data_IF_651133882199
#
_entry.id   IF_651133882199
#
_cell.length_a   1.000
_cell.length_b   1.000
_cell.length_c   1.000
_cell.angle_alpha   90.00
_cell.angle_beta   90.00
_cell.angle_gamma   90.00
#
_symmetry.space_group_name_H-M   'P 1'
#
loop_
_entity.id
_entity.type
_entity.pdbx_description
1 polymer ?
#
# COMPACT_ATOMS: atom_id res chain seq x y z
N UNK A 1 -0.25 4.48 39.64
CA UNK A 1 0.04 5.12 37.97
C UNK A 1 -1.45 4.13 37.55
N UNK A 2 -2.02 4.44 36.91
CA UNK A 2 -3.38 3.25 36.27
C UNK A 2 -2.11 3.17 34.72
N UNK A 3 -1.94 1.44 34.81
CA UNK A 3 -1.61 1.01 33.62
C UNK A 3 -2.69 1.23 32.48
N UNK A 4 -2.46 2.46 31.73
CA UNK A 4 -3.20 1.92 31.05
C UNK A 4 -2.68 1.10 29.18
N UNK A 5 -3.90 0.72 29.03
CA UNK A 5 -2.94 -0.08 28.13
C UNK A 5 -4.00 -0.08 26.81
N UNK A 6 -2.62 0.21 26.11
CA UNK A 6 -2.79 0.49 24.45
C UNK A 6 -3.91 0.15 23.55
N UNK A 7 -4.43 -1.08 23.64
CA UNK A 7 -5.89 -1.73 23.61
C UNK A 7 -6.63 -1.05 23.56
N UNK A 8 -6.84 0.10 24.78
CA UNK A 8 -8.34 1.24 24.53
C UNK A 8 -8.07 2.09 23.65
N UNK A 9 -6.70 2.08 22.80
CA UNK A 9 -7.07 3.28 21.77
C UNK A 9 -7.26 2.35 20.36
N UNK A 10 -7.14 1.37 20.25
CA UNK A 10 -7.65 0.51 18.91
C UNK A 10 -8.78 0.90 18.35
N UNK A 11 -8.74 1.63 17.29
CA UNK A 11 -10.04 2.09 16.64
C UNK A 11 -10.11 3.58 16.93
N UNK A 12 -9.93 3.99 17.46
CA UNK A 12 -9.00 5.40 17.69
C UNK A 12 -8.30 6.53 16.51
N UNK A 13 -8.74 7.98 16.25
CA UNK A 13 -7.98 8.29 15.27
C UNK A 13 -6.90 8.64 15.79
N UNK A 14 -5.66 8.07 15.76
CA UNK A 14 -4.14 8.90 15.93
C UNK A 14 -3.87 9.84 15.35
N UNK A 15 -3.47 11.03 16.17
CA UNK A 15 -3.32 12.66 15.62
C UNK A 15 -1.54 13.04 16.29
N UNK A 16 -0.99 12.61 15.05
CA UNK A 16 0.59 12.86 15.22
C UNK A 16 0.51 14.86 14.52
N UNK A 17 0.71 15.51 16.17
CA UNK A 17 0.78 17.21 15.70
C UNK A 17 2.17 17.68 15.47
N UNK A 18 2.27 19.03 14.80
CA UNK A 18 3.82 19.58 14.98
C UNK A 18 4.44 18.99 16.55
N UNK A 19 4.38 19.41 17.70
CA UNK A 19 4.44 18.84 18.59
C UNK A 19 5.71 17.56 19.17
N UNK A 20 4.81 16.61 18.20
CA UNK A 20 5.30 14.75 17.95
C UNK A 20 6.46 14.62 17.23
N UNK A 21 6.25 15.83 16.32
CA UNK A 21 7.38 15.92 15.39
C UNK A 21 8.84 16.60 15.80
N UNK A 22 9.20 17.39 17.30
CA UNK A 22 9.92 17.95 17.96
C UNK A 22 10.50 16.68 18.82
N UNK A 23 9.77 15.76 19.09
CA UNK A 23 10.44 14.30 19.73
C UNK A 23 10.77 13.47 19.03
N UNK A 24 10.55 13.30 17.78
CA UNK A 24 10.49 12.62 16.19
C UNK A 24 12.30 13.33 16.22
N UNK A 25 12.43 14.45 15.89
CA UNK A 25 13.57 15.02 15.71
C UNK A 25 14.82 14.63 16.81
N UNK A 26 14.00 15.15 18.13
CA UNK A 26 15.40 14.70 19.07
C UNK A 26 15.46 13.09 18.94
N UNK A 27 14.61 12.10 18.87
CA UNK A 27 14.56 10.45 19.02
C UNK A 27 15.67 10.11 17.93
N UNK A 28 14.70 10.72 16.54
CA UNK A 28 16.08 10.04 15.51
C UNK A 28 17.24 11.00 15.68
N UNK A 29 17.53 11.83 15.89
CA UNK A 29 19.07 12.61 16.30
C UNK A 29 19.57 11.54 16.77
N UNK A 30 19.02 11.17 18.22
CA UNK A 30 20.15 10.29 18.81
C UNK A 30 20.20 8.62 18.44
N UNK A 31 19.13 8.49 17.81
CA UNK A 31 19.56 7.04 17.32
C UNK A 31 20.00 6.65 16.13
N UNK A 32 20.14 8.08 14.78
CA UNK A 32 20.18 7.64 13.31
C UNK A 32 21.23 8.44 13.22
N UNK A 33 21.51 9.81 13.73
CA UNK A 33 22.59 10.55 13.12
C UNK A 33 24.10 9.98 12.96
N UNK A 34 24.98 10.31 12.44
CA UNK A 34 26.20 9.59 11.97
C UNK A 34 25.44 7.63 11.39
N UNK A 35 24.49 7.71 11.44
CA UNK A 35 24.30 6.50 10.45
C UNK A 35 24.38 6.53 9.15
N UNK A 36 24.23 5.44 8.32
CA UNK A 36 24.22 5.33 6.86
C UNK A 36 23.26 4.53 6.27
N UNK A 37 22.34 4.85 5.74
CA UNK A 37 21.38 3.96 4.86
C UNK A 37 21.97 3.02 4.15
N UNK A 38 21.62 1.47 4.28
CA UNK A 38 21.80 0.46 3.37
C UNK A 38 20.98 0.38 2.43
N UNK A 39 19.83 0.21 2.66
CA UNK A 39 18.99 -0.49 1.54
C UNK A 39 17.12 0.39 2.11
N UNK A 40 16.64 1.31 1.06
CA UNK A 40 15.58 1.64 1.38
C UNK A 40 14.06 0.62 0.53
N UNK A 41 12.95 0.30 1.34
CA UNK A 41 12.51 -0.46 0.46
C UNK A 41 11.16 -0.29 0.29
N UNK A 42 9.70 -0.34 -0.27
CA UNK A 42 8.85 -0.64 0.21
C UNK A 42 8.08 -1.56 0.67
N UNK A 43 7.28 -1.53 1.83
CA UNK A 43 6.53 -2.44 2.73
C UNK A 43 5.44 -2.85 2.29
N UNK A 44 4.93 -3.85 2.30
CA UNK A 44 3.72 -4.32 1.75
C UNK A 44 3.08 -4.47 2.95
N UNK A 45 1.98 -3.08 2.70
CA UNK A 45 0.92 -2.53 3.32
C UNK A 45 0.19 -1.83 2.37
N UNK A 46 -1.04 -1.76 2.71
CA UNK A 46 -2.44 -1.18 1.59
C UNK A 46 -1.71 0.26 1.86
N UNK A 47 -1.41 1.18 2.38
CA UNK A 47 -0.75 2.46 2.37
C UNK A 47 0.80 2.40 1.93
N UNK A 48 1.24 3.49 1.36
CA UNK A 48 2.46 3.75 1.61
C UNK A 48 3.29 4.23 2.67
N UNK A 49 3.91 2.81 2.96
CA UNK A 49 5.21 2.70 4.46
C UNK A 49 6.42 2.72 3.08
N UNK A 50 7.66 3.23 3.81
CA UNK A 50 9.16 2.81 3.40
C UNK A 50 9.83 2.53 4.15
N UNK A 51 10.64 1.26 4.31
CA UNK A 51 11.17 1.07 5.45
C UNK A 51 12.88 1.17 4.76
N UNK A 52 13.53 2.30 5.50
CA UNK A 52 15.04 2.24 5.61
C UNK A 52 16.24 1.66 6.27
N UNK A 53 16.84 0.56 5.94
CA UNK A 53 17.87 0.31 6.97
C UNK A 53 18.76 1.03 7.03
N UNK A 54 19.00 1.32 8.40
CA UNK A 54 20.39 2.21 8.77
C UNK A 54 21.13 1.71 9.53
N UNK A 55 22.69 1.19 9.12
CA UNK A 55 23.42 0.67 9.75
C UNK A 55 24.27 2.19 10.67
N UNK A 56 24.26 1.89 11.94
CA UNK A 56 25.25 2.75 13.00
C UNK A 56 25.65 2.02 14.20
N UNK A 57 27.03 2.19 14.42
CA UNK A 57 27.81 1.36 15.62
C UNK A 57 27.57 0.32 15.68
N UNK A 58 27.91 -0.21 14.42
CA UNK A 58 27.88 -1.58 13.97
C UNK A 58 26.66 -2.53 13.91
N UNK A 59 25.69 -1.73 14.81
CA UNK A 59 24.32 -2.00 14.21
C UNK A 59 23.23 -1.81 13.64
N UNK A 60 22.02 -2.53 12.74
CA UNK A 60 21.31 -2.22 12.29
C UNK A 60 19.88 -1.50 12.50
N UNK A 61 19.49 -0.30 12.03
CA UNK A 61 18.28 0.02 12.60
C UNK A 61 17.31 0.34 11.69
N UNK A 62 15.69 -0.29 11.77
CA UNK A 62 15.21 -0.39 10.69
C UNK A 62 14.18 0.76 10.83
N UNK A 63 14.29 1.78 10.44
CA UNK A 63 13.30 3.02 10.57
C UNK A 63 11.98 3.20 9.07
N UNK A 64 11.20 2.86 9.57
CA UNK A 64 9.66 3.03 9.20
C UNK A 64 9.13 4.27 9.06
N UNK A 65 9.01 4.82 7.73
CA UNK A 65 7.79 5.94 7.42
C UNK A 65 6.77 5.80 6.82
N UNK A 66 5.40 5.79 7.22
CA UNK A 66 3.89 6.18 6.98
C UNK A 66 3.21 6.04 7.78
N UNK A 67 1.61 6.38 7.52
CA UNK A 67 0.77 6.62 8.41
C UNK A 67 0.75 7.96 9.21
N UNK A 68 1.27 8.65 8.37
CA UNK A 68 1.38 10.57 8.94
C UNK A 68 2.56 10.23 9.78
N UNK A 69 3.52 9.38 10.08
CA UNK A 69 4.83 9.56 11.24
C UNK A 69 5.81 8.58 10.84
N UNK A 70 7.04 8.64 11.45
CA UNK A 70 8.05 8.24 11.68
C UNK A 70 8.25 6.79 12.90
N UNK A 71 9.27 5.89 12.40
CA UNK A 71 9.69 5.50 14.00
C UNK A 71 10.96 4.38 13.75
N UNK A 72 11.75 4.28 14.64
CA UNK A 72 12.48 3.12 14.31
C UNK A 72 11.62 1.67 15.28
N UNK A 73 12.04 0.22 14.19
CA UNK A 73 11.22 -0.54 14.80
C UNK A 73 12.54 -1.85 14.26
N UNK A 74 11.57 -2.86 15.19
CA UNK A 74 12.70 -4.51 15.47
C UNK A 74 11.46 -5.09 14.64
N UNK A 75 10.45 -5.00 14.72
CA UNK A 75 9.21 -5.58 13.80
C UNK A 75 9.95 -5.96 12.32
N UNK A 76 9.76 -7.68 12.28
CA UNK A 76 9.89 -8.03 10.81
C UNK A 76 8.80 -8.02 9.75
N UNK A 77 8.97 -6.68 9.26
CA UNK A 77 8.03 -6.39 8.16
C UNK A 77 8.46 -6.90 6.96
N UNK A 78 7.16 -7.57 6.11
CA UNK A 78 7.21 -8.04 4.77
C UNK A 78 7.75 -6.67 3.87
N UNK A 79 8.71 -6.94 3.02
CA UNK A 79 9.13 -5.69 1.67
C UNK A 79 8.99 -6.61 0.36
N UNK A 80 8.89 -5.31 -0.39
CA UNK A 80 9.20 -5.98 -1.82
C UNK A 80 10.40 -5.08 -2.68
N UNK A 81 10.77 -5.48 -3.86
CA UNK A 81 11.74 -4.92 -4.24
C UNK A 81 11.76 -3.55 -4.76
N UNK A 82 12.13 -3.07 -4.52
CA UNK A 82 12.29 -1.40 -4.97
C UNK A 82 12.29 -0.96 -6.26
N UNK A 83 11.17 -0.26 -6.73
CA UNK A 83 11.59 0.24 -8.12
C UNK A 83 10.66 1.91 -8.47
N UNK A 84 10.91 2.40 -9.57
CA UNK A 84 10.85 3.71 -9.97
C UNK A 84 11.55 4.66 -8.80
N UNK A 85 11.20 5.48 -7.85
CA UNK A 85 10.97 6.47 -7.36
C UNK A 85 12.49 5.82 -5.85
N UNK A 86 11.73 4.96 -5.15
CA UNK A 86 12.65 4.15 -4.13
C UNK A 86 14.14 3.66 -5.02
N UNK A 87 13.54 2.99 -6.22
CA UNK A 87 15.54 2.59 -6.80
C UNK A 87 16.18 3.96 -6.65
N UNK A 88 15.87 4.73 -7.26
CA UNK A 88 16.21 6.05 -7.57
C UNK A 88 16.91 6.58 -6.11
N UNK A 89 16.22 6.27 -5.15
CA UNK A 89 16.47 7.50 -4.01
C UNK A 89 17.71 6.31 -3.02
N UNK A 90 17.30 5.19 -3.15
CA UNK A 90 18.35 4.30 -2.79
C UNK A 90 19.85 4.09 -3.32
N UNK A 91 19.73 4.44 -5.28
CA UNK A 91 21.11 4.43 -5.45
C UNK A 91 21.87 6.23 -4.86
N UNK A 92 21.28 7.03 -5.01
CA UNK A 92 21.90 8.28 -4.37
C UNK A 92 22.19 8.07 -2.75
N UNK A 93 21.63 7.65 -1.75
CA UNK A 93 21.80 7.17 -0.54
C UNK A 93 21.91 6.66 0.23
N UNK A 94 22.17 5.30 -0.45
CA UNK A 94 23.68 4.61 0.04
C UNK A 94 24.84 4.75 -0.10
N UNK A 95 25.17 4.06 1.65
CA UNK A 95 26.20 4.32 2.10
C UNK A 95 26.48 5.82 2.75
N UNK A 96 25.39 7.10 2.29
CA UNK A 96 25.60 8.37 2.52
C UNK A 96 25.74 8.21 4.34
N UNK A 97 26.37 9.31 4.77
CA UNK A 97 26.24 9.46 6.24
C UNK A 97 25.28 10.54 6.71
N UNK A 98 24.28 10.34 7.35
CA UNK A 98 23.61 11.27 7.98
C UNK A 98 23.91 12.10 8.82
N UNK A 99 24.36 13.59 8.39
CA UNK A 99 24.70 14.66 9.37
C UNK A 99 24.35 15.12 10.32
N UNK A 100 22.61 15.42 9.67
CA UNK A 100 22.04 15.72 11.10
C UNK A 100 20.59 15.46 10.75
N UNK A 101 19.41 15.57 11.09
CA UNK A 101 17.77 15.29 11.39
C UNK A 101 17.71 17.00 12.14
N UNK A 102 16.29 17.42 11.01
CA UNK A 102 15.36 18.61 11.75
C UNK A 102 14.45 18.32 11.88
N UNK A 103 13.55 19.09 12.25
CA UNK A 103 12.41 19.56 12.10
C UNK A 103 12.43 21.12 11.49
N UNK A 104 11.65 21.26 10.47
CA UNK A 104 11.68 22.77 9.75
C UNK A 104 10.46 23.69 10.36
N UNK A 105 10.68 24.75 11.84
CA UNK A 105 9.63 26.09 11.53
C UNK A 105 8.01 25.52 12.23
N UNK A 106 8.68 24.34 13.19
CA UNK A 106 7.53 23.51 13.82
C UNK A 106 6.34 22.93 12.49
N UNK A 107 7.17 22.62 11.60
CA UNK A 107 5.82 21.53 10.77
C UNK A 107 5.85 20.37 10.81
N UNK A 108 5.12 19.45 10.28
CA UNK A 108 5.16 18.37 10.20
C UNK A 108 5.84 17.78 9.23
N UNK A 109 7.46 18.11 9.24
CA UNK A 109 8.22 17.88 8.46
C UNK A 109 9.47 17.02 9.06
N UNK A 110 10.33 16.54 8.71
CA UNK A 110 11.29 16.24 9.10
C UNK A 110 12.87 15.90 7.96
N UNK A 111 13.61 16.56 8.11
CA UNK A 111 14.43 16.64 7.01
C UNK A 111 15.88 15.56 7.74
N UNK A 112 16.40 15.06 6.89
CA UNK A 112 17.73 14.43 7.18
C UNK A 112 19.11 15.01 6.77
N UNK A 113 19.51 15.50 6.55
CA UNK A 113 20.80 16.56 5.93
C UNK A 113 21.80 14.88 5.98
N UNK A 114 22.64 15.18 4.16
CA UNK A 114 23.45 14.11 4.32
C UNK A 114 24.56 15.55 4.05
N UNK A 115 26.15 14.91 3.03
CA UNK A 115 27.21 16.06 3.25
C UNK A 115 26.22 16.38 1.28
N UNK A 116 26.05 16.21 0.65
CA UNK A 116 25.56 16.79 -0.75
C UNK A 116 24.04 16.71 -1.27
N UNK A 117 23.01 16.07 -0.30
CA UNK A 117 21.77 15.97 -0.19
C UNK A 117 21.17 16.36 1.15
N UNK A 118 19.83 16.95 0.95
CA UNK A 118 18.75 16.87 1.66
C UNK A 118 17.75 15.67 1.65
N UNK A 119 17.00 15.35 2.12
CA UNK A 119 16.30 14.15 2.38
C UNK A 119 14.68 14.59 3.14
N UNK A 120 13.83 15.35 2.67
CA UNK A 120 12.57 16.31 3.08
C UNK A 120 11.68 15.10 3.45
N UNK A 121 10.74 14.75 4.46
CA UNK A 121 9.48 14.06 4.51
C UNK A 121 8.37 14.87 5.32
N UNK A 122 7.39 15.31 3.91
CA UNK A 122 6.32 16.16 4.49
C UNK A 122 5.27 14.88 4.94
N UNK A 123 4.95 15.27 6.35
CA UNK A 123 3.69 14.63 6.37
C UNK A 123 2.13 15.05 6.96
N UNK A 124 2.09 16.02 5.82
CA UNK A 124 0.67 16.78 5.69
C UNK A 124 0.40 16.51 4.49
N UNK A 125 -0.72 17.11 3.72
CA UNK A 125 -1.65 16.97 2.39
C UNK A 125 -1.38 15.58 1.84
N UNK A 126 -0.63 15.73 1.34
CA UNK A 126 -0.26 14.03 0.39
C UNK A 126 0.98 13.42 0.92
N UNK A 127 1.58 13.09 1.95
CA UNK A 127 2.74 12.89 2.54
C UNK A 127 3.93 12.33 1.22
N UNK A 128 4.47 13.61 0.98
CA UNK A 128 5.92 13.61 0.06
C UNK A 128 7.24 13.74 0.88
N UNK A 129 7.88 12.74 -0.10
CA UNK A 129 9.61 12.65 0.13
C UNK A 129 10.13 13.17 -1.06
N UNK A 130 10.83 14.11 -0.50
CA UNK A 130 11.27 14.80 -1.71
C UNK A 130 13.07 14.70 -1.55
N UNK A 131 14.01 14.46 -2.29
CA UNK A 131 15.10 14.69 -2.23
C UNK A 131 15.97 15.49 -3.05
N UNK A 132 16.41 16.19 -2.65
CA UNK A 132 17.36 17.99 -2.88
C UNK A 132 18.84 17.68 -3.44
N UNK A 133 19.82 18.71 -4.05
CA UNK A 133 20.82 18.63 -3.56
C UNK A 133 21.41 19.85 -2.48
N UNK A 134 22.67 20.16 -2.65
CA UNK A 134 23.25 20.82 -1.61
C UNK A 134 22.97 22.04 -1.48
N UNK A 135 22.26 22.70 -2.66
CA UNK A 135 21.42 23.94 -3.64
C UNK A 135 20.18 24.23 -3.17
N UNK A 136 19.55 22.78 -2.51
CA UNK A 136 18.20 22.84 -2.32
C UNK A 136 17.47 22.69 -3.93
N UNK A 137 18.05 21.87 -4.78
CA UNK A 137 17.49 21.63 -6.05
C UNK A 137 16.67 20.24 -6.06
N UNK A 138 15.33 20.49 -6.27
CA UNK A 138 14.77 19.15 -7.16
C UNK A 138 15.74 17.82 -7.37
N UNK A 139 15.65 16.88 -6.77
CA UNK A 139 16.51 15.92 -7.39
C UNK A 139 15.80 14.75 -7.34
N UNK A 140 14.97 14.53 -6.52
CA UNK A 140 13.64 13.34 -6.56
C UNK A 140 12.46 13.78 -5.63
N UNK A 141 11.48 13.34 -6.35
CA UNK A 141 9.94 13.98 -5.72
C UNK A 141 9.17 13.05 -5.39
N UNK A 142 8.64 12.11 -4.56
CA UNK A 142 7.79 10.87 -4.58
C UNK A 142 6.39 11.29 -5.48
N UNK A 143 5.82 12.74 -4.60
CA UNK A 143 4.77 13.38 -5.72
C UNK A 143 4.98 14.50 -6.46
N UNK A 144 4.96 15.14 -7.76
CA UNK A 144 4.68 16.28 -8.29
C UNK A 144 3.90 17.10 -7.67
N UNK A 145 3.70 18.09 -7.13
CA UNK A 145 2.87 18.92 -6.65
C UNK A 145 2.68 20.71 -7.05
N UNK A 146 1.76 21.20 -7.48
CA UNK A 146 1.67 22.91 -7.39
C UNK A 146 1.47 23.57 -6.84
N UNK A 147 1.07 24.61 -5.75
CA UNK A 147 0.66 25.48 -5.14
C UNK A 147 0.72 27.08 -5.58
N UNK A 148 0.24 27.94 -5.26
CA UNK A 148 0.09 29.16 -5.39
C UNK A 148 1.71 30.01 -5.64
N UNK A 149 2.20 29.30 -4.05
CA UNK A 149 3.54 29.70 -3.56
C UNK A 149 4.69 28.77 -3.88
N UNK A 150 4.61 27.94 -4.17
CA UNK A 150 5.24 26.73 -4.46
C UNK A 150 5.48 25.71 -5.55
N UNK A 151 6.18 24.84 -6.43
CA UNK A 151 6.24 24.22 -6.95
C UNK A 151 7.11 22.74 -6.49
N UNK A 152 6.46 21.67 -6.42
CA UNK A 152 7.65 20.32 -6.24
C UNK A 152 7.35 19.60 -7.33
N UNK A 153 8.87 19.60 -7.93
CA UNK A 153 9.12 19.50 -9.52
C UNK A 153 10.38 18.69 -9.58
N UNK A 154 10.98 17.79 -10.31
CA UNK A 154 12.31 17.69 -10.22
C UNK A 154 13.13 18.66 -11.15
N UNK A 155 14.24 19.52 -10.94
CA UNK A 155 15.05 20.71 -11.25
C UNK A 155 13.79 21.55 -10.61
N UNK A 156 13.47 22.13 -9.57
CA UNK A 156 12.94 23.12 -9.04
C UNK A 156 13.65 23.20 -7.96
N UNK A 157 13.26 24.59 -7.50
CA UNK A 157 14.41 25.08 -6.52
C UNK A 157 13.37 24.32 -4.79
N UNK A 158 13.04 23.20 -4.07
CA UNK A 158 12.68 23.64 -3.05
C UNK A 158 12.13 24.67 -2.46
N UNK A 159 11.06 25.06 -1.71
CA UNK A 159 10.97 25.99 -1.08
C UNK A 159 9.87 25.25 0.25
N UNK A 160 10.19 24.92 1.21
CA UNK A 160 9.27 24.25 2.44
C UNK A 160 8.34 25.16 2.43
N UNK A 161 6.73 24.87 3.25
CA UNK A 161 5.62 25.40 3.52
C UNK A 161 6.06 26.56 4.57
N UNK A 162 5.43 27.88 3.50
CA UNK A 162 5.14 29.20 4.23
C UNK A 162 5.27 29.74 5.41
N UNK A 163 5.01 28.61 6.51
CA UNK A 163 4.58 29.40 7.90
C UNK A 163 5.51 29.42 8.69
N UNK A 164 5.75 30.78 8.19
CA UNK A 164 7.49 30.95 9.30
C UNK A 164 7.36 31.14 10.68
N UNK A 165 6.30 31.46 11.04
CA UNK A 165 5.65 32.12 12.73
C UNK A 165 5.67 30.95 13.22
N UNK A 166 6.55 30.58 14.25
CA UNK A 166 6.08 29.00 15.69
C UNK A 166 6.51 29.99 16.92
N UNK A 167 6.02 28.77 17.75
CA UNK A 167 5.59 29.61 19.27
C UNK A 167 7.19 30.20 19.62
N UNK A 168 8.23 29.26 19.14
CA UNK A 168 10.10 29.71 19.66
C UNK A 168 10.51 31.23 19.07
N UNK A 169 9.86 31.29 17.69
CA UNK A 169 10.36 32.62 17.48
C UNK A 169 9.57 33.60 17.36
N UNK A 170 8.18 33.71 18.03
CA UNK A 170 6.87 34.47 18.00
C UNK A 170 7.16 35.25 19.36
N UNK A 171 6.96 36.90 19.23
CA UNK A 171 7.14 37.65 19.73
C UNK A 171 5.43 38.72 19.56
N UNK A 172 4.65 38.36 21.00
CA UNK A 172 3.38 38.27 20.72
C UNK A 172 3.48 40.24 20.53
N UNK A 173 1.99 40.79 19.70
CA UNK A 173 1.87 42.16 19.53
C UNK A 173 0.37 42.60 19.61
N UNK A 174 0.09 43.60 19.90
CA UNK A 174 -1.48 43.56 19.92
C UNK A 174 -2.73 43.92 18.79
N UNK A 175 -1.96 44.39 17.21
CA UNK A 175 -2.80 43.64 16.64
C UNK A 175 -3.00 42.50 16.12
N UNK A 176 -2.02 41.10 16.60
CA UNK A 176 -2.07 40.21 16.84
C UNK A 176 -3.72 39.34 17.06
N UNK A 177 -4.23 40.43 18.02
CA UNK A 177 -5.77 40.07 18.81
C UNK A 177 -7.35 40.43 17.63
N UNK A 178 -7.48 39.29 17.52
CA UNK A 178 -8.81 39.66 16.41
C UNK A 178 -9.77 39.41 17.79
N UNK A 179 -10.16 40.13 18.07
CA UNK A 179 -11.86 40.11 18.95
C UNK A 179 -13.16 39.49 18.53
N UNK A 180 -12.77 39.49 17.57
CA UNK A 180 -13.81 38.45 16.45
C UNK A 180 -13.92 36.80 16.56
N UNK A 181 -12.23 36.59 17.06
CA UNK A 181 -12.05 35.25 17.04
C UNK A 181 -11.44 34.62 18.69
N UNK A 182 -11.54 33.86 19.32
CA UNK A 182 -11.33 32.89 20.40
C UNK A 182 -9.76 33.09 20.57
N UNK A 183 -9.42 33.28 21.84
CA UNK A 183 -7.57 32.66 22.11
C UNK A 183 -7.07 31.83 21.37
N UNK A 184 -7.44 30.68 21.08
CA UNK A 184 -6.57 29.73 21.10
C UNK A 184 -6.13 30.13 19.40
N UNK A 185 -7.87 30.57 18.51
CA UNK A 185 -7.71 30.73 16.67
C UNK A 185 -6.56 31.87 16.88
N UNK A 186 -6.19 33.22 17.88
CA UNK A 186 -5.60 33.76 17.48
C UNK A 186 -4.48 33.23 17.64
N UNK A 187 -4.07 32.51 18.85
CA UNK A 187 -2.60 31.86 18.96
C UNK A 187 -2.40 30.83 17.68
N UNK A 188 -3.09 29.59 17.32
CA UNK A 188 -3.08 28.85 16.64
C UNK A 188 -2.09 30.07 14.90
N UNK A 189 -2.55 30.95 14.26
CA UNK A 189 -2.50 31.68 13.65
C UNK A 189 -0.96 31.80 13.61
N UNK A 190 -0.79 32.58 14.59
CA UNK A 190 0.56 33.07 14.82
C UNK A 190 1.72 32.36 15.53
N UNK A 191 1.42 30.97 16.06
CA UNK A 191 2.49 30.07 16.97
C UNK A 191 2.23 29.02 16.44
N UNK A 192 1.62 28.09 14.99
CA UNK A 192 2.24 26.50 14.85
C UNK A 192 1.79 25.97 16.00
N UNK A 193 0.77 25.67 16.81
CA UNK A 193 0.71 25.08 17.91
C UNK A 193 -1.29 24.15 17.28
N UNK A 194 -1.02 22.66 17.48
CA UNK A 194 -2.18 21.93 18.36
C UNK A 194 -3.23 23.44 18.63
N UNK A 195 -4.41 23.17 18.67
CA UNK A 195 -5.23 24.46 19.38
C UNK A 195 -5.55 23.14 21.05
N UNK A 196 -5.36 21.36 20.78
CA UNK A 196 -5.73 20.76 21.69
C UNK A 196 -4.42 20.94 22.88
N UNK A 197 -3.79 21.68 22.57
CA UNK A 197 -2.56 21.65 23.23
C UNK A 197 -2.55 23.28 24.17
N UNK A 198 -3.21 24.25 23.18
CA UNK A 198 -3.67 25.87 23.91
C UNK A 198 -4.62 25.50 24.86
N UNK A 199 -5.91 24.92 24.10
CA UNK A 199 -6.64 24.74 25.01
C UNK A 199 -6.50 23.83 26.35
N UNK A 200 -5.84 22.78 26.35
CA UNK A 200 -5.31 22.10 27.54
C UNK A 200 -4.60 23.18 28.89
N UNK A 201 -3.24 23.73 28.09
CA UNK A 201 -2.83 24.73 28.77
C UNK A 201 -3.78 26.45 29.80
N UNK A 202 -4.48 26.77 28.55
CA UNK A 202 -5.59 27.37 29.28
C UNK A 202 -6.72 26.89 30.15
N UNK A 203 -7.27 25.38 30.03
CA UNK A 203 -7.62 24.94 31.25
C UNK A 203 -7.03 24.67 32.34
N UNK A 204 -5.60 24.66 32.26
CA UNK A 204 -4.81 24.03 33.37
C UNK A 204 -4.33 25.24 34.24
N UNK A 205 -4.74 27.02 33.58
CA UNK A 205 -4.06 27.96 34.16
C UNK A 205 -5.87 28.69 34.33
N UNK A 206 -6.27 28.21 34.06
CA UNK A 206 -7.57 28.71 34.87
C UNK A 206 -8.13 29.89 33.73
N UNK A 207 -7.44 30.12 32.88
CA UNK A 207 -8.00 31.54 31.73
C UNK A 207 -9.07 30.97 30.60
N UNK A 208 -10.08 31.92 30.27
CA UNK A 208 -10.92 32.33 30.23
C UNK A 208 -10.64 32.25 28.42
N UNK A 209 -11.03 31.64 27.50
CA UNK A 209 -10.46 31.77 26.25
C UNK A 209 -11.20 32.97 25.40
N UNK A 210 -12.39 33.21 25.79
CA UNK A 210 -12.91 34.32 25.06
C UNK A 210 -12.53 35.90 25.79
N UNK A 211 -11.08 36.16 26.63
CA UNK A 211 -10.66 37.23 27.13
C UNK A 211 -9.99 37.89 26.25
N UNK A 212 -10.07 38.66 26.05
CA UNK A 212 -9.29 39.51 24.44
C UNK A 212 -8.48 40.75 24.93
N UNK A 213 -7.52 40.84 26.93
CA UNK A 213 -6.69 41.93 26.67
C UNK A 213 -5.37 41.16 26.18
N UNK A 214 -4.56 41.92 26.00
CA UNK A 214 -3.24 41.99 25.58
C UNK A 214 -2.28 41.60 26.53
N UNK A 215 -2.36 41.84 27.91
CA UNK A 215 -1.65 41.18 29.06
C UNK A 215 -2.17 39.59 29.35
N UNK A 216 -3.10 39.10 29.33
CA UNK A 216 -3.57 37.63 29.09
C UNK A 216 -3.13 36.61 27.77
N UNK A 217 -3.67 37.64 26.58
CA UNK A 217 -2.67 36.84 25.18
C UNK A 217 -1.26 36.68 25.57
N UNK A 218 -0.36 37.54 25.66
CA UNK A 218 1.25 37.56 26.03
C UNK A 218 1.37 36.75 26.81
N UNK A 219 0.98 36.73 28.24
CA UNK A 219 1.08 35.67 29.25
C UNK A 219 0.67 34.06 28.88
N UNK A 220 -0.54 34.08 28.85
CA UNK A 220 -0.30 33.00 27.39
C UNK A 220 0.76 32.83 26.79
N UNK A 221 1.18 32.87 25.73
CA UNK A 221 2.01 32.85 24.56
C UNK A 221 3.26 32.29 25.12
N UNK A 222 3.95 33.32 26.14
CA UNK A 222 5.05 32.96 27.63
C UNK A 222 5.07 31.62 27.79
N UNK A 223 3.68 31.55 28.64
CA UNK A 223 3.36 29.93 29.14
C UNK A 223 3.54 29.08 28.38
N UNK A 224 3.05 29.33 27.12
CA UNK A 224 3.00 27.95 26.22
C UNK A 224 4.27 27.84 25.21
N UNK A 225 4.85 29.14 25.09
CA UNK A 225 6.84 29.01 24.63
C UNK A 225 7.55 28.53 25.80
N UNK A 226 7.60 28.44 27.31
CA UNK A 226 7.89 27.56 28.65
C UNK A 226 8.10 26.47 27.73
N UNK A 227 6.72 26.00 27.92
CA UNK A 227 6.21 24.30 27.45
C UNK A 227 7.61 23.85 26.70
N UNK A 228 7.42 24.16 25.46
CA UNK A 228 8.40 23.77 24.21
C UNK A 228 9.84 24.29 24.73
N UNK A 229 10.44 24.82 25.63
CA UNK A 229 11.61 25.31 26.06
C UNK A 229 12.51 23.76 27.33
N UNK A 230 11.14 23.53 27.90
CA UNK A 230 11.50 21.98 28.50
C UNK A 230 12.16 20.99 27.56
N UNK A 231 12.82 20.00 28.21
CA UNK A 231 13.82 18.61 27.38
C UNK A 231 12.38 17.72 27.48
N UNK A 232 12.71 17.08 26.28
CA UNK A 232 11.75 15.98 26.14
C UNK A 232 12.38 14.93 27.17
N UNK A 233 11.44 14.42 27.47
CA UNK A 233 11.11 13.00 28.58
C UNK A 233 10.98 11.82 27.94
N UNK A 234 11.50 10.52 28.39
CA UNK A 234 11.50 9.30 27.59
C UNK A 234 9.71 8.76 27.91
N UNK A 235 9.01 9.42 29.23
CA UNK A 235 7.65 8.48 29.14
C UNK A 235 6.81 9.87 28.30
N UNK A 236 5.82 8.92 27.71
CA UNK A 236 4.45 10.25 27.10
C UNK A 236 3.08 10.72 28.27
N UNK A 237 2.63 11.85 27.77
CA UNK A 237 1.59 11.72 28.36
C UNK A 237 0.88 11.93 27.21
N UNK A 238 -0.41 11.62 27.70
CA UNK A 238 -1.83 11.56 26.78
C UNK A 238 -2.65 12.78 26.86
N UNK A 239 -3.81 13.19 25.39
CA UNK A 239 -4.66 13.67 25.60
C UNK A 239 -5.60 12.78 24.88
N UNK A 240 -6.95 12.73 25.37
CA UNK A 240 -7.96 11.24 24.70
C UNK A 240 -9.22 12.78 24.59
N UNK A 241 -9.25 12.37 23.46
CA UNK A 241 -10.84 13.56 23.11
C UNK A 241 -11.44 12.85 22.30
N UNK A 242 -13.01 12.42 22.64
CA UNK A 242 -13.99 11.33 22.13
C UNK A 242 -13.59 10.20 21.28
N UNK A 243 -13.02 10.67 20.11
CA UNK A 243 -12.54 9.71 19.38
C UNK A 243 -10.92 9.86 18.87
N UNK A 244 -9.92 11.03 19.00
CA UNK A 244 -9.30 10.99 19.01
C UNK A 244 -8.54 11.10 19.99
N UNK A 245 -7.00 10.44 19.64
CA UNK A 245 -6.10 10.45 20.65
C UNK A 245 -4.71 11.30 20.24
N UNK A 246 -4.11 12.00 20.81
CA UNK A 246 -2.80 12.85 20.56
C UNK A 246 -1.50 12.32 22.10
N UNK A 247 -0.78 12.93 21.64
CA UNK A 247 0.28 12.01 22.68
C UNK A 247 1.69 12.94 22.71
N UNK A 248 2.17 13.20 23.86
CA UNK A 248 3.31 14.45 24.10
C UNK A 248 4.38 13.84 24.94
N UNK A 249 5.59 13.84 24.61
CA UNK A 249 6.69 13.54 25.16
C UNK A 249 7.25 14.92 25.72
N UNK A 250 6.28 15.83 26.28
CA UNK A 250 6.39 17.29 27.16
C UNK A 250 6.44 17.06 28.48
N UNK A 251 7.32 17.30 29.47
CA UNK A 251 6.79 17.37 30.90
C UNK A 251 5.79 18.48 30.86
N UNK A 252 4.26 17.80 30.83
CA UNK A 252 2.30 18.55 31.15
C UNK A 252 2.10 18.13 32.02
N UNK A 253 2.51 18.96 33.33
CA UNK A 253 2.01 18.35 34.69
C UNK A 253 0.62 18.25 34.83
N UNK A 254 -0.20 19.36 33.72
CA UNK A 254 -1.75 18.82 33.67
C UNK A 254 -2.10 17.85 32.87
N UNK A 255 -1.46 16.64 32.37
CA UNK A 255 -1.93 15.43 31.35
C UNK A 255 -1.19 14.31 32.23
N UNK A 256 -2.00 13.34 32.27
CA UNK A 256 -2.16 12.01 32.23
C UNK A 256 -1.07 11.59 31.47
N UNK A 257 0.01 10.56 32.30
CA UNK A 257 1.67 9.87 31.86
C UNK A 257 0.88 8.63 31.86
N UNK A 258 1.34 8.20 30.68
CA UNK A 258 1.32 6.68 30.49
C UNK A 258 2.61 6.21 30.29
N UNK A 259 2.89 4.79 30.10
CA UNK A 259 3.82 3.79 30.23
C UNK A 259 4.96 3.47 29.06
N UNK A 260 4.48 4.57 27.78
CA UNK A 260 4.75 4.36 26.38
C UNK A 260 5.66 5.75 25.92
N UNK A 261 6.49 4.90 24.91
CA UNK A 261 6.85 6.12 24.34
C UNK A 261 6.36 6.21 22.60
N UNK A 262 6.59 7.41 21.97
CA UNK A 262 5.64 8.18 21.10
C UNK A 262 6.23 6.65 20.11
N UNK A 263 7.51 5.71 19.76
CA UNK A 263 7.88 5.30 19.30
C UNK A 263 6.84 3.61 19.77
N UNK A 264 6.97 3.58 20.38
CA UNK A 264 5.97 2.30 21.04
C UNK A 264 4.71 2.80 20.67
N UNK A 265 4.37 3.29 20.79
CA UNK A 265 2.87 4.15 20.44
C UNK A 265 2.45 4.15 18.70
N UNK A 266 3.42 4.38 17.86
CA UNK A 266 3.52 4.61 16.87
C UNK A 266 3.33 2.82 16.22
N UNK A 267 4.14 1.94 17.04
CA UNK A 267 4.77 0.20 16.69
C UNK A 267 2.90 -0.34 16.66
N UNK A 268 2.53 0.34 17.75
CA UNK A 268 1.83 -1.40 18.09
C UNK A 268 -0.04 -0.48 17.87
N UNK A 269 0.05 0.82 17.76
CA UNK A 269 -1.36 1.76 17.00
C UNK A 269 -1.28 2.04 15.64
N UNK A 270 -0.48 1.57 15.23
CA UNK A 270 -0.37 2.06 13.33
C UNK A 270 0.54 1.23 12.42
N UNK A 271 1.69 0.60 12.76
CA UNK A 271 2.49 -0.19 12.15
C UNK A 271 1.80 -1.61 11.93
N UNK A 272 1.75 -2.23 13.32
CA UNK A 272 0.98 -3.33 13.47
C UNK A 272 -0.29 -3.64 12.80
N UNK A 273 -1.15 -3.11 12.92
CA UNK A 273 -2.78 -2.84 12.53
C UNK A 273 -2.60 -3.14 10.91
N UNK A 274 -1.29 -2.19 10.40
CA UNK A 274 -1.05 -1.81 8.81
C UNK A 274 -0.65 -3.18 8.30
N UNK A 275 0.06 -4.06 9.26
CA UNK A 275 0.92 -5.31 8.78
C UNK A 275 -0.15 -6.34 8.82
N UNK A 276 -0.60 -6.35 9.65
CA UNK A 276 -2.04 -7.44 10.13
C UNK A 276 -3.22 -7.08 9.01
N UNK A 277 -3.80 -6.09 8.50
CA UNK A 277 -4.48 -6.13 7.80
C UNK A 277 -4.46 -6.32 5.85
N UNK A 278 -2.70 -6.11 5.90
CA UNK A 278 -2.24 -6.86 4.48
C UNK A 278 -1.82 -7.70 4.32
N UNK A 279 -1.34 -9.02 5.36
CA UNK A 279 -1.55 -10.48 6.01
C UNK A 279 -2.99 -10.91 5.41
N UNK A 280 -4.26 -10.56 6.26
CA UNK A 280 -5.25 -10.90 6.16
C UNK A 280 -5.92 -10.66 4.37
N UNK A 281 -5.85 -9.76 4.13
CA UNK A 281 -6.66 -9.37 2.63
C UNK A 281 -6.12 -9.91 1.18
N UNK A 282 -4.51 -10.19 1.55
CA UNK A 282 -3.85 -11.12 0.66
C UNK A 282 -3.88 -12.55 1.01
N UNK A 283 -4.11 -12.81 1.65
CA UNK A 283 -4.69 -14.43 1.87
C UNK A 283 -6.44 -14.39 1.38
N UNK A 284 -7.05 -13.49 1.77
CA UNK A 284 -8.49 -14.05 0.93
C UNK A 284 -8.00 -13.68 -0.95
N UNK A 285 -7.03 -12.91 -1.13
CA UNK A 285 -6.77 -12.72 -2.78
C UNK A 285 -6.11 -14.18 -3.38
N UNK A 286 -5.57 -14.48 -2.40
CA UNK A 286 -4.75 -16.58 -2.58
C UNK A 286 -5.82 -17.09 -3.02
N UNK A 287 -6.91 -17.45 -1.77
CA UNK A 287 -8.15 -17.88 -1.26
C UNK A 287 -8.71 -17.96 -3.09
N UNK A 288 -9.37 -16.84 -3.30
CA UNK A 288 -9.34 -16.83 -4.77
C UNK A 288 -9.50 -17.01 -5.88
N UNK A 289 -7.66 -16.51 -5.95
CA UNK A 289 -7.14 -17.10 -6.75
C UNK A 289 -6.66 -18.73 -6.81
N UNK A 290 -6.57 -19.28 -5.70
CA UNK A 290 -6.86 -20.74 -5.89
C UNK A 290 -8.21 -21.54 -6.43
N UNK A 291 -9.30 -20.43 -5.53
CA UNK A 291 -10.51 -21.52 -6.53
C UNK A 291 -10.55 -21.08 -7.70
N UNK A 292 -10.47 -20.53 -8.46
CA UNK A 292 -10.18 -19.91 -9.90
C UNK A 292 -9.12 -20.82 -10.59
N UNK A 293 -8.11 -20.86 -10.07
CA UNK A 293 -7.44 -22.26 -10.50
C UNK A 293 -8.02 -24.02 -10.65
N UNK A 294 -8.52 -24.29 -9.26
CA UNK A 294 -9.01 -25.27 -9.24
C UNK A 294 -9.88 -25.70 -10.25
N UNK A 295 -10.84 -24.30 -10.12
CA UNK A 295 -12.53 -24.55 -11.46
C UNK A 295 -11.76 -25.07 -13.03
N UNK A 296 -10.95 -23.68 -12.84
CA UNK A 296 -10.27 -24.55 -14.59
C UNK A 296 -9.84 -25.85 -14.86
N UNK A 297 -9.29 -26.34 -13.64
CA UNK A 297 -8.55 -27.42 -13.86
C UNK A 297 -9.75 -28.67 -13.86
N UNK A 298 -10.55 -28.42 -13.20
CA UNK A 298 -11.95 -29.37 -13.00
C UNK A 298 -12.30 -29.64 -14.54
N UNK A 299 -12.60 -28.25 -15.34
CA UNK A 299 -12.95 -28.29 -16.24
C UNK A 299 -12.37 -28.69 -17.60
N UNK A 300 -10.68 -28.92 -17.30
CA UNK A 300 -9.55 -29.26 -18.21
C UNK A 300 -9.87 -30.64 -17.73
N UNK A 301 -9.81 -31.77 -16.34
CA UNK A 301 -10.08 -32.57 -16.64
C UNK A 301 -11.43 -33.49 -17.14
N UNK A 302 -12.52 -32.54 -17.54
CA UNK A 302 -13.54 -33.12 -17.85
C UNK A 302 -13.68 -33.23 -19.41
N UNK A 303 -12.82 -31.90 -19.50
CA UNK A 303 -12.66 -31.67 -21.37
C UNK A 303 -11.81 -33.09 -22.03
N UNK A 304 -10.80 -33.17 -20.94
CA UNK A 304 -9.65 -34.42 -21.10
C UNK A 304 -10.15 -36.13 -21.56
N UNK A 305 -11.16 -35.98 -20.33
CA UNK A 305 -12.22 -37.48 -20.36
C UNK A 305 -13.43 -37.26 -21.92
N UNK A 306 -13.91 -36.44 -21.89
CA UNK A 306 -14.72 -36.42 -23.72
C UNK A 306 -13.69 -36.69 -24.14
N UNK A 307 -12.67 -36.42 -24.74
CA UNK A 307 -11.62 -36.82 -25.89
C UNK A 307 -11.34 -37.92 -25.61
N UNK A 308 -11.35 -38.43 -24.47
CA UNK A 308 -10.67 -40.04 -24.57
C UNK A 308 -11.55 -41.12 -24.65
N UNK A 309 -12.90 -40.45 -24.32
CA UNK A 309 -14.09 -41.24 -24.78
C UNK A 309 -14.02 -41.17 -26.44
N UNK A 310 -14.24 -40.06 -26.94
CA UNK A 310 -13.96 -39.67 -28.75
C UNK A 310 -13.45 -40.94 -29.44
N UNK A 311 -11.75 -40.70 -28.40
CA UNK A 311 -10.82 -41.52 -29.00
C UNK A 311 -10.61 -42.39 -29.04
N UNK A 312 -11.02 -42.82 -27.79
CA UNK A 312 -11.55 -44.87 -27.82
C UNK A 312 -12.46 -44.83 -28.93
N UNK A 313 -13.76 -44.07 -28.84
CA UNK A 313 -14.68 -44.69 -30.49
C UNK A 313 -14.67 -44.57 -31.79
N UNK A 314 -13.44 -43.47 -31.81
CA UNK A 314 -12.66 -43.49 -33.05
C UNK A 314 -11.75 -44.00 -33.67
N UNK A 315 -11.11 -45.08 -32.20
CA UNK A 315 -9.82 -45.52 -32.78
C UNK A 315 -10.78 -47.02 -33.30
N UNK A 316 -12.11 -47.86 -32.25
CA UNK A 316 -13.14 -49.13 -32.50
C UNK A 316 -13.51 -47.92 -34.58
N UNK A 317 -13.98 -47.55 -34.78
CA UNK A 317 -14.44 -47.20 -36.27
C UNK A 317 -13.58 -47.10 -37.21
N UNK A 318 -11.78 -46.36 -36.94
CA UNK A 318 -10.57 -46.99 -37.88
C UNK A 318 -10.33 -47.82 -38.22
N UNK A 319 -10.75 -48.83 -36.38
CA UNK A 319 -10.21 -50.15 -37.07
C UNK A 319 -11.21 -51.05 -37.54
N UNK A 320 -12.61 -50.62 -37.49
CA UNK A 320 -13.25 -51.40 -38.39
C UNK A 320 -13.30 -51.11 -39.63
N UNK A 321 -13.13 -49.97 -40.05
CA UNK A 321 -12.89 -49.59 -41.16
C UNK A 321 -11.52 -50.14 -42.31
N UNK A 322 -10.67 -50.07 -41.58
CA UNK A 322 -9.28 -50.98 -41.72
C UNK A 322 -9.62 -52.52 -42.17
N UNK A 323 -10.17 -53.15 -41.20
CA UNK A 323 -10.59 -54.28 -41.33
C UNK A 323 -11.25 -54.67 -42.76
N UNK A 324 -12.29 -53.78 -42.61
CA UNK A 324 -13.06 -53.99 -44.52
C UNK A 324 -12.75 -53.01 -45.42
N UNK A 325 -11.87 -52.66 -45.33
CA UNK A 325 -10.93 -51.50 -46.47
C UNK A 325 -11.29 -52.05 -48.08
N UNK A 326 -11.05 -53.30 -48.33
CA UNK A 326 -11.21 -53.86 -49.72
C UNK A 326 -13.03 -53.88 -50.17
N UNK A 327 -13.93 -54.85 -48.75
CA UNK A 327 -15.02 -54.54 -48.83
C UNK A 327 -15.45 -53.33 -49.13
N UNK A 328 -15.49 -52.27 -48.27
CA UNK A 328 -15.83 -50.49 -48.49
C UNK A 328 -15.78 -50.28 -50.01
N UNK A 329 -14.18 -50.33 -50.26
CA UNK A 329 -14.27 -50.10 -51.73
C UNK A 329 -15.07 -50.80 -53.38
N UNK A 330 -15.10 -51.80 -52.95
CA UNK A 330 -16.12 -53.13 -53.62
C UNK A 330 -17.45 -52.43 -53.60
N UNK A 331 -17.91 -52.37 -52.29
CA UNK A 331 -19.54 -51.23 -52.31
C UNK A 331 -19.46 -49.99 -53.12
N UNK A 332 -18.50 -49.18 -53.10
CA UNK A 332 -18.40 -48.04 -53.48
C UNK A 332 -18.08 -48.51 -55.57
N UNK A 333 -17.15 -49.10 -55.64
CA UNK A 333 -17.51 -49.00 -57.19
C UNK A 333 -18.89 -50.13 -57.60
N UNK A 334 -19.61 -50.56 -56.86
CA UNK A 334 -20.63 -51.25 -56.69
C UNK A 334 -21.98 -50.60 -57.28
N UNK A 335 -21.80 -49.20 -56.25
CA UNK A 335 -23.11 -48.22 -56.24
C UNK A 335 -22.31 -46.87 -57.26
N UNK A 336 -21.22 -46.65 -57.60
CA UNK A 336 -20.69 -45.82 -58.76
C UNK A 336 -21.52 -47.05 -59.87
N UNK A 337 -21.04 -47.87 -60.40
CA UNK A 337 -21.34 -48.35 -61.42
C UNK A 337 -22.89 -48.52 -61.73
N UNK A 338 -23.87 -48.78 -60.55
CA UNK A 338 -25.19 -49.31 -60.33
C UNK A 338 -25.79 -47.68 -60.48
N UNK A 339 -25.28 -46.61 -59.99
CA UNK A 339 -25.56 -45.51 -60.49
C UNK A 339 -25.40 -44.43 -62.07
N UNK A 340 -24.48 -45.04 -61.98
CA UNK A 340 -23.68 -44.39 -63.88
C UNK A 340 -24.91 -45.47 -64.97
N UNK A 341 -25.31 -46.50 -64.49
CA UNK A 341 -26.23 -47.62 -65.24
C UNK A 341 -27.34 -47.26 -64.52
N UNK A 342 -28.06 -46.25 -63.99
CA UNK A 342 -29.47 -45.63 -63.71
C UNK A 342 -30.21 -46.83 -62.96
N UNK A 343 -29.59 -47.60 -62.74
CA UNK A 343 -30.29 -48.53 -61.47
C UNK A 343 -31.22 -48.14 -60.34
N UNK A 344 -32.36 -48.17 -59.87
CA UNK A 344 -32.93 -48.20 -58.86
C UNK A 344 -32.25 -48.27 -58.05
N UNK A 345 -32.02 -47.56 -56.51
CA UNK A 345 -31.72 -47.68 -54.96
C UNK A 345 -31.82 -49.11 -54.62
N UNK A 346 -33.03 -49.90 -54.85
CA UNK A 346 -33.60 -51.09 -54.12
C UNK A 346 -32.68 -52.08 -55.03
N UNK A 347 -32.51 -52.01 -56.22
CA UNK A 347 -31.54 -53.49 -57.06
C UNK A 347 -30.17 -53.05 -56.84
N UNK A 348 -29.11 -51.49 -55.89
CA UNK A 348 -27.94 -51.36 -55.72
C UNK A 348 -28.35 -52.11 -54.63
N UNK A 349 -29.00 -52.05 -53.46
CA UNK A 349 -28.81 -52.08 -51.90
C UNK A 349 -29.34 -54.34 -52.32
N UNK A 350 -29.88 -54.26 -52.94
CA UNK A 350 -30.06 -56.26 -53.46
C UNK A 350 -28.35 -56.22 -53.84
N UNK A 351 -27.78 -56.11 -54.85
CA UNK A 351 -26.19 -56.58 -54.95
C UNK A 351 -25.26 -55.93 -54.02
N UNK A 352 -25.41 -54.99 -53.21
CA UNK A 352 -24.81 -55.33 -51.75
C UNK A 352 -25.53 -56.44 -50.66
N UNK A 353 -26.46 -56.37 -50.55
CA UNK A 353 -26.75 -57.06 -49.38
C UNK A 353 -25.98 -58.84 -49.87
N UNK A 354 -26.32 -58.87 -51.33
CA UNK A 354 -25.63 -60.41 -51.81
C UNK A 354 -23.94 -60.56 -51.23
N UNK A 355 -23.00 -59.41 -51.09
CA UNK A 355 -21.70 -58.87 -50.65
C UNK A 355 -21.89 -58.99 -49.38
N UNK A 356 -22.72 -59.01 -48.48
CA UNK A 356 -22.56 -58.48 -47.05
C UNK A 356 -22.82 -60.40 -46.43
N UNK A 357 -22.83 -61.32 -46.53
CA UNK A 357 -23.20 -62.71 -46.18
C UNK A 357 -21.80 -62.53 -45.39
N UNK A 358 -22.20 -62.67 -44.12
CA UNK A 358 -21.46 -63.20 -43.16
C UNK A 358 -20.17 -62.28 -42.83
N UNK A 359 -20.82 -60.69 -42.99
CA UNK A 359 -19.81 -59.45 -42.44
C UNK A 359 -20.34 -58.91 -41.20
N UNK A 360 -19.73 -58.23 -40.46
CA UNK A 360 -20.15 -57.46 -39.20
C UNK A 360 -20.32 -56.04 -40.01
N UNK A 361 -19.81 -55.48 -40.73
CA UNK A 361 -20.08 -54.19 -41.34
C UNK A 361 -21.63 -54.11 -42.50
N UNK A 362 -22.83 -53.91 -41.89
CA UNK A 362 -24.00 -53.35 -42.97
C UNK A 362 -24.43 -52.62 -43.65
N UNK A 363 -24.44 -52.35 -45.02
CA UNK A 363 -25.32 -51.20 -45.44
C UNK A 363 -26.76 -50.90 -44.73
N UNK A 364 -26.68 -49.86 -43.74
CA UNK A 364 -27.74 -48.58 -43.10
C UNK A 364 -29.04 -48.48 -44.24
N UNK A 365 -28.56 -47.24 -45.48
CA UNK A 365 -28.67 -47.19 -46.19
C UNK A 365 -27.93 -45.89 -46.83
N UNK A 366 -28.27 -46.21 -48.10
CA UNK A 366 -27.86 -44.81 -49.43
C UNK A 366 -28.43 -43.76 -49.50
N UNK A 367 -27.95 -42.73 -49.19
CA UNK A 367 -28.19 -41.55 -49.09
C UNK A 367 -27.93 -40.68 -50.51
N UNK A 368 -29.00 -41.07 -51.74
CA UNK A 368 -28.33 -39.92 -52.96
C UNK A 368 -28.19 -39.07 -52.96
N UNK A 369 -29.25 -38.22 -52.35
CA UNK A 369 -28.46 -36.39 -52.23
C UNK A 369 -27.98 -35.99 -51.52
N UNK A 370 -27.07 -37.07 -50.87
CA UNK A 370 -25.65 -36.17 -50.15
C UNK A 370 -25.26 -37.24 -49.90
N UNK A 371 -24.63 -37.82 -51.37
CA UNK A 371 -23.41 -38.50 -51.46
C UNK A 371 -23.19 -39.67 -50.50
N UNK A 372 -23.98 -39.79 -49.77
CA UNK A 372 -22.97 -40.72 -48.25
C UNK A 372 -23.57 -41.95 -48.48
N UNK A 373 -22.71 -43.35 -47.92
CA UNK A 373 -23.45 -44.20 -47.52
C UNK A 373 -22.91 -44.75 -46.32
N UNK A 374 -24.11 -44.83 -45.78
CA UNK A 374 -24.21 -45.28 -44.30
C UNK A 374 -24.30 -46.85 -43.93
N UNK A 375 -23.31 -47.17 -42.80
CA UNK A 375 -23.41 -48.43 -42.64
C UNK A 375 -23.49 -48.27 -41.29
N UNK A 376 -24.31 -49.32 -40.94
CA UNK A 376 -24.04 -50.10 -39.09
C UNK A 376 -22.53 -51.17 -39.30
N UNK A 377 -22.22 -50.91 -37.99
CA UNK A 377 -21.18 -51.53 -37.01
C UNK A 377 -22.21 -52.34 -36.34
N UNK A 378 -22.66 -53.98 -36.30
CA UNK A 378 -22.56 -54.62 -35.53
C UNK A 378 -21.91 -54.86 -34.07
#
# INVERSE_FOLDING_TARGET
MSNINLEEFKGKEIEFNNTNFMYLEWFLKKELVFGRPQKIQKVNADNLFIKIRIRKDKENKDLIVGGGFAGITNLIVETSETKGFLKEMNGILENKQIMNILQLNLEKLILFIFQDYKLYFEFFSSNNIILTDGSDKIVLCLYKEKWKDRTIARGEKYIPPTNVKNVLSYVPKEDDINSKKNMVSNIVKNCNISPILIEKYLESEKNDKNVFDFKTYKKVVVGIKKIFSLLFYEKTKIIILEKKVTFYNLNLPFLQEINYNLNQIYEELILKPEFLQSKNKNKKDFEKEKQNIEYTLNQQKGAKEKLNEKTAKYKIIGDCIYQNFDYLNQIKIIVKNGLEEKKNIESIEKEIKDYEKGRKIKLKKIEKEKQKIVFLIE
#
